data_IF_656208755066
#
_entry.id   IF_656208755066
#
_cell.length_a   1.000
_cell.length_b   1.000
_cell.length_c   1.000
_cell.angle_alpha   90.00
_cell.angle_beta   90.00
_cell.angle_gamma   90.00
#
_symmetry.space_group_name_H-M   'P 1'
#
loop_
_entity.id
_entity.type
_entity.pdbx_description
1 polymer ?
#
# COMPACT_ATOMS: atom_id res chain seq x y z
N UNK A 1 -25.43 11.97 9.10
CA UNK A 1 -24.14 13.19 8.29
C UNK A 1 -22.79 12.62 8.89
N UNK A 2 -22.60 12.65 10.11
CA UNK A 2 -21.43 12.81 10.96
C UNK A 2 -20.45 11.76 10.52
N UNK A 3 -20.81 10.23 9.86
CA UNK A 3 -20.36 9.40 9.52
C UNK A 3 -19.86 9.21 8.07
N UNK A 4 -20.13 9.96 7.33
CA UNK A 4 -20.28 10.56 5.61
C UNK A 4 -18.82 11.84 5.70
N UNK A 5 -18.96 12.21 6.80
CA UNK A 5 -17.91 13.68 6.68
C UNK A 5 -16.55 13.45 7.66
N UNK A 6 -17.06 12.25 8.40
CA UNK A 6 -15.61 11.92 9.07
C UNK A 6 -14.89 10.49 8.17
N UNK A 7 -15.14 10.20 7.34
CA UNK A 7 -15.11 8.97 6.29
C UNK A 7 -14.69 10.48 4.95
N UNK A 8 -15.12 10.75 4.65
CA UNK A 8 -14.75 12.07 3.77
C UNK A 8 -12.72 13.17 4.02
N UNK A 9 -13.00 13.39 5.48
CA UNK A 9 -12.06 13.84 6.23
C UNK A 9 -10.86 12.52 5.66
N UNK A 10 -11.08 11.66 6.37
CA UNK A 10 -9.91 10.24 6.13
C UNK A 10 -9.56 10.38 5.02
N UNK A 11 -10.25 10.52 3.98
CA UNK A 11 -9.98 10.13 2.32
C UNK A 11 -9.06 11.04 2.23
N UNK A 12 -9.33 12.45 2.43
CA UNK A 12 -8.99 13.77 1.98
C UNK A 12 -7.50 13.50 2.35
N UNK A 13 -7.39 13.10 4.17
CA UNK A 13 -6.12 13.25 4.89
C UNK A 13 -4.97 12.23 3.79
N UNK A 14 -5.65 11.44 3.82
CA UNK A 14 -5.00 10.16 3.26
C UNK A 14 -4.38 10.51 1.30
N UNK A 15 -5.37 10.93 0.78
CA UNK A 15 -5.02 11.76 -0.21
C UNK A 15 -3.87 12.28 -0.39
N UNK A 16 -3.73 13.65 1.07
CA UNK A 16 -2.71 14.75 1.11
C UNK A 16 -1.82 14.03 1.54
N UNK A 17 -1.55 13.07 2.38
CA UNK A 17 -0.45 12.21 2.83
C UNK A 17 0.35 11.64 1.74
N UNK A 18 -0.18 10.89 0.91
CA UNK A 18 -0.26 10.42 -0.58
C UNK A 18 0.32 11.57 -1.84
N UNK A 19 -0.04 12.28 -1.56
CA UNK A 19 0.65 13.40 -2.75
C UNK A 19 2.15 13.95 -2.33
N UNK A 20 1.83 14.44 -0.76
CA UNK A 20 3.31 14.86 0.34
C UNK A 20 4.36 13.77 0.15
N UNK A 21 3.98 12.52 -0.72
CA UNK A 21 5.11 10.95 -0.36
C UNK A 21 5.23 11.18 -1.72
N UNK A 22 4.98 11.66 -2.72
CA UNK A 22 5.53 11.68 -3.98
C UNK A 22 6.41 12.63 -4.17
N UNK A 23 5.98 13.98 -3.84
CA UNK A 23 7.31 15.13 -3.44
C UNK A 23 8.37 14.69 -2.94
N UNK A 24 8.72 14.24 -1.43
CA UNK A 24 9.71 13.92 -0.93
C UNK A 24 10.27 12.45 -1.79
N UNK A 25 9.50 11.57 -2.63
CA UNK A 25 10.52 10.63 -3.26
C UNK A 25 10.89 11.65 -4.61
N UNK A 26 10.52 12.31 -5.22
CA UNK A 26 11.47 13.25 -5.97
C UNK A 26 12.56 14.06 -5.35
N UNK A 27 12.32 14.86 -4.27
CA UNK A 27 13.57 15.42 -3.91
C UNK A 27 14.54 14.60 -2.99
N UNK A 28 14.06 13.38 -2.85
CA UNK A 28 14.99 12.17 -2.03
C UNK A 28 16.26 11.21 -3.39
N UNK A 29 15.14 11.50 -4.22
CA UNK A 29 15.91 10.81 -5.67
C UNK A 29 17.24 11.45 -5.94
N UNK A 30 17.08 12.78 -5.32
CA UNK A 30 18.35 13.80 -6.38
C UNK A 30 19.49 13.56 -5.23
N UNK A 31 19.61 12.96 -3.78
CA UNK A 31 20.42 12.90 -3.06
C UNK A 31 20.91 11.56 -2.52
N UNK A 32 19.94 10.65 -3.08
CA UNK A 32 20.10 9.03 -2.35
C UNK A 32 19.84 8.39 -3.69
N UNK A 33 20.58 7.43 -3.92
CA UNK A 33 20.03 6.50 -4.80
C UNK A 33 18.26 5.64 -5.05
N UNK A 34 17.70 5.49 -5.79
CA UNK A 34 16.60 5.21 -5.86
C UNK A 34 16.41 3.92 -5.04
N UNK A 35 17.48 2.76 -5.02
CA UNK A 35 17.06 1.26 -4.39
C UNK A 35 17.46 1.56 -2.68
N UNK A 36 18.43 2.55 -2.74
CA UNK A 36 19.03 3.05 -1.51
C UNK A 36 17.69 3.51 -0.58
N UNK A 37 16.70 4.75 -0.70
CA UNK A 37 16.09 5.78 -0.79
C UNK A 37 14.39 3.80 -0.49
N UNK A 38 14.22 3.55 -1.63
CA UNK A 38 13.23 2.39 -1.47
C UNK A 38 13.33 1.70 -0.30
N UNK A 39 14.73 0.97 -0.17
CA UNK A 39 14.65 -0.11 0.33
C UNK A 39 14.73 0.73 2.35
N UNK A 40 14.92 1.50 2.27
CA UNK A 40 15.14 2.61 3.92
C UNK A 40 13.64 2.91 4.08
N UNK A 41 12.63 3.12 3.13
CA UNK A 41 11.35 3.28 3.14
C UNK A 41 10.44 2.23 3.57
N UNK A 42 11.29 1.14 3.05
CA UNK A 42 10.47 0.17 3.49
C UNK A 42 10.54 -0.35 4.34
N UNK A 43 11.66 -0.73 5.05
CA UNK A 43 12.40 -0.99 6.39
C UNK A 43 11.75 -0.47 7.29
N UNK A 44 11.76 1.12 7.25
CA UNK A 44 11.11 2.45 8.04
C UNK A 44 9.58 1.94 8.45
N UNK A 45 8.67 1.59 7.34
CA UNK A 45 7.37 0.97 6.84
C UNK A 45 7.12 -0.22 7.89
N UNK A 46 8.12 -1.15 7.74
CA UNK A 46 8.04 -2.80 8.11
C UNK A 46 7.56 -2.40 9.59
N UNK A 47 9.02 -1.37 10.00
CA UNK A 47 9.18 -1.18 11.83
C UNK A 47 8.15 -0.37 12.27
N UNK A 48 7.46 0.48 11.57
CA UNK A 48 6.31 1.51 11.91
C UNK A 48 5.03 0.19 11.96
N UNK A 49 4.94 -0.29 11.42
CA UNK A 49 3.95 -1.71 11.58
C UNK A 49 3.75 -2.67 12.64
N UNK A 50 4.84 -2.33 13.31
CA UNK A 50 5.07 -3.42 14.36
C UNK A 50 4.46 -3.54 15.45
N UNK A 51 4.26 -2.01 16.10
CA UNK A 51 3.30 -1.75 17.33
C UNK A 51 1.66 -1.64 16.99
N UNK A 52 1.48 -1.43 15.64
CA UNK A 52 0.33 -1.27 14.76
C UNK A 52 -0.13 -2.91 15.35
N UNK A 53 0.35 -3.67 14.29
CA UNK A 53 -0.06 -5.11 14.67
C UNK A 53 0.10 -5.69 16.65
N UNK A 54 1.11 -5.24 16.96
CA UNK A 54 0.98 -5.81 18.26
C UNK A 54 -0.35 -5.08 18.76
N UNK A 55 -0.90 -4.20 19.11
CA UNK A 55 -2.16 -3.25 19.56
C UNK A 55 -3.11 -4.02 18.89
N UNK A 56 -3.21 -4.20 17.52
CA UNK A 56 -4.31 -4.89 16.96
C UNK A 56 -4.89 -6.59 17.55
N UNK A 57 -3.36 -7.34 17.72
CA UNK A 57 -3.52 -8.57 18.30
C UNK A 57 -4.22 -8.36 19.42
N UNK A 58 -3.79 -7.34 20.61
CA UNK A 58 -4.21 -7.40 21.78
C UNK A 58 -5.78 -7.07 22.25
N UNK A 59 -5.86 -6.01 20.73
CA UNK A 59 -7.54 -5.81 20.86
C UNK A 59 -8.36 -7.33 20.43
N UNK A 60 -7.94 -7.68 19.44
CA UNK A 60 -8.42 -9.28 19.58
C UNK A 60 -8.32 -10.08 19.98
N UNK A 61 -7.61 -10.79 20.85
CA UNK A 61 -7.55 -11.61 22.14
C UNK A 61 -8.60 -10.79 22.98
N UNK A 62 -8.68 -9.42 23.42
CA UNK A 62 -9.79 -9.65 24.35
C UNK A 62 -11.53 -9.51 23.67
N UNK A 63 -11.37 -9.29 22.58
CA UNK A 63 -12.83 -9.64 22.28
C UNK A 63 -13.05 -11.21 21.73
N UNK A 64 -12.08 -12.46 21.93
CA UNK A 64 -12.51 -13.84 21.74
C UNK A 64 -11.75 -14.24 20.75
N UNK A 65 -10.97 -13.48 19.82
CA UNK A 65 -10.42 -14.00 18.70
C UNK A 65 -8.77 -13.56 18.44
N UNK A 66 -8.47 -15.13 18.93
CA UNK A 66 -6.87 -15.11 18.11
C UNK A 66 -6.56 -14.67 17.46
N UNK A 67 -6.35 -13.69 16.77
CA UNK A 67 -5.71 -13.69 14.82
C UNK A 67 -3.80 -13.54 15.52
N UNK A 68 -3.76 -14.16 16.85
CA UNK A 68 -1.58 -14.23 16.75
C UNK A 68 -1.50 -15.62 15.71
N UNK A 69 -0.38 -15.30 15.20
CA UNK A 69 0.28 -15.96 14.63
C UNK A 69 0.53 -17.48 15.47
N UNK A 70 0.34 -17.08 16.84
CA UNK A 70 -0.10 -19.17 17.73
C UNK A 70 -1.49 -19.25 17.21
N UNK A 71 -1.76 -18.68 17.44
CA UNK A 71 -3.42 -19.35 17.31
C UNK A 71 -4.02 -19.74 15.81
N UNK A 72 -3.11 -19.00 14.68
CA UNK A 72 -3.61 -19.52 13.71
C UNK A 72 -2.92 -20.87 12.80
N UNK A 73 -3.76 -21.98 12.46
CA UNK A 73 -4.06 -22.94 11.89
C UNK A 73 -2.20 -23.48 11.00
N UNK A 74 -1.58 -24.31 10.70
CA UNK A 74 -0.06 -24.52 9.51
C UNK A 74 -0.67 -23.98 7.81
N UNK A 75 -2.20 -24.30 7.49
CA UNK A 75 -2.39 -23.56 6.27
C UNK A 75 -2.44 -22.20 6.74
N UNK A 76 -3.40 -22.11 7.97
CA UNK A 76 -3.43 -20.36 7.43
C UNK A 76 -2.35 -19.66 7.43
N UNK A 77 -1.01 -19.98 7.88
CA UNK A 77 0.25 -19.70 8.25
C UNK A 77 0.62 -19.21 7.16
N UNK A 78 1.05 -20.86 6.26
CA UNK A 78 1.32 -21.35 5.18
C UNK A 78 0.56 -20.13 3.75
N UNK A 79 -0.93 -19.81 3.90
CA UNK A 79 -1.34 -19.01 3.22
C UNK A 79 -0.57 -17.64 2.95
N UNK A 80 -0.76 -17.43 4.79
CA UNK A 80 -0.19 -15.57 5.16
C UNK A 80 1.36 -14.97 4.50
N UNK A 81 2.22 -16.43 4.75
CA UNK A 81 3.33 -16.56 4.07
C UNK A 81 3.74 -16.27 2.99
N UNK A 82 2.89 -16.97 2.40
CA UNK A 82 3.16 -17.15 0.28
C UNK A 82 2.23 -15.84 -0.11
N UNK A 83 1.35 -15.45 0.13
CA UNK A 83 0.65 -14.20 0.09
C UNK A 83 1.43 -13.45 0.28
N UNK A 84 1.63 -12.95 1.84
CA UNK A 84 2.56 -11.79 1.97
C UNK A 84 3.63 -11.75 1.19
N UNK A 85 4.39 -12.77 1.09
CA UNK A 85 6.03 -12.66 0.11
C UNK A 85 5.58 -12.40 -1.58
N UNK A 86 4.08 -13.03 -1.88
CA UNK A 86 4.20 -12.77 -3.49
C UNK A 86 3.80 -10.80 -2.88
N UNK A 87 2.80 -11.07 -2.93
CA UNK A 87 2.50 -9.44 -2.49
C UNK A 87 3.44 -8.32 -2.25
N UNK A 88 4.19 -8.67 -1.73
CA UNK A 88 5.78 -8.19 -0.95
C UNK A 88 6.75 -7.89 -1.93
N UNK A 89 7.18 -8.79 -2.94
CA UNK A 89 7.06 -8.80 -3.92
C UNK A 89 7.30 -8.18 -5.32
N UNK A 90 6.12 -8.42 -5.65
CA UNK A 90 4.98 -7.24 -6.44
C UNK A 90 5.01 -5.58 -6.08
N UNK A 91 4.79 -5.72 -4.98
CA UNK A 91 4.68 -4.15 -4.47
C UNK A 91 6.13 -3.63 -4.19
N UNK A 92 7.50 -4.48 -4.10
CA UNK A 92 8.91 -3.78 -3.73
C UNK A 92 9.26 -3.74 -5.05
N UNK A 93 8.96 -4.47 -5.98
CA UNK A 93 9.11 -4.16 -7.81
C UNK A 93 8.77 -3.31 -8.21
N UNK A 94 7.46 -3.02 -8.10
CA UNK A 94 6.33 -2.25 -8.53
C UNK A 94 6.83 -0.55 -8.02
N UNK A 95 7.52 -0.40 -6.77
CA UNK A 95 7.58 0.84 -6.01
C UNK A 95 9.37 0.88 -6.30
N UNK A 96 10.44 -0.24 -6.44
CA UNK A 96 11.19 0.17 -7.44
C UNK A 96 11.52 0.77 -8.86
N UNK A 97 10.39 0.46 -9.67
CA UNK A 97 10.35 1.06 -11.11
C UNK A 97 9.74 2.15 -10.65
N UNK A 98 8.76 2.82 -9.60
CA UNK A 98 8.26 3.76 -9.67
C UNK A 98 8.95 5.29 -9.33
N UNK A 99 9.70 4.55 -8.37
CA UNK A 99 11.51 5.53 -7.71
C UNK A 99 12.19 5.74 -9.24
N UNK A 100 12.94 4.80 -9.72
CA UNK A 100 13.66 4.64 -10.42
C UNK A 100 13.29 5.56 -11.48
N UNK A 101 11.71 5.83 -12.13
CA UNK A 101 11.11 6.71 -13.06
C UNK A 101 11.60 7.97 -12.43
N UNK A 102 11.09 8.70 -10.96
CA UNK A 102 11.14 9.43 -10.32
C UNK A 102 12.65 9.78 -10.79
N UNK A 103 13.61 9.23 -10.65
CA UNK A 103 15.39 9.74 -10.68
C UNK A 103 15.30 9.84 -11.60
N UNK A 104 14.75 9.44 -13.20
CA UNK A 104 15.15 9.25 -14.13
C UNK A 104 14.49 10.96 -15.04
N UNK A 105 14.01 11.60 -13.60
CA UNK A 105 13.18 12.82 -14.14
C UNK A 105 11.87 12.77 -14.35
N UNK A 106 11.13 11.74 -13.72
CA UNK A 106 9.19 12.14 -14.56
C UNK A 106 8.51 13.14 -13.87
N UNK A 107 9.48 13.76 -12.49
CA UNK A 107 8.29 14.03 -11.01
C UNK A 107 7.73 14.22 -10.94
N UNK A 108 7.20 14.29 -9.25
CA UNK A 108 6.81 13.93 -8.95
C UNK A 108 4.90 14.10 -9.24
N UNK A 109 4.58 15.08 -9.79
CA UNK A 109 3.01 15.32 -10.35
C UNK A 109 2.94 13.90 -11.71
N UNK A 110 3.96 14.16 -12.74
CA UNK A 110 4.12 12.41 -13.40
C UNK A 110 3.70 11.34 -12.77
N UNK A 111 4.39 11.05 -11.98
CA UNK A 111 4.86 10.09 -11.64
C UNK A 111 3.44 9.59 -10.79
N UNK A 112 2.30 10.62 -9.86
CA UNK A 112 1.39 10.44 -9.11
C UNK A 112 0.31 9.83 -10.10
N UNK A 113 -0.14 10.78 -11.07
CA UNK A 113 -0.90 10.80 -12.18
C UNK A 113 -0.99 9.68 -12.53
N UNK A 114 0.20 9.05 -13.32
CA UNK A 114 0.90 7.77 -13.88
C UNK A 114 -0.16 6.59 -13.00
N UNK A 115 0.83 6.64 -12.17
CA UNK A 115 0.40 5.91 -10.86
C UNK A 115 -1.14 5.68 -10.34
N UNK A 116 -2.12 6.90 -10.29
CA UNK A 116 -3.34 7.05 -10.43
C UNK A 116 -4.20 6.43 -11.25
N UNK A 117 -3.64 5.67 -12.76
CA UNK A 117 -4.04 4.73 -13.70
C UNK A 117 -4.51 3.49 -12.93
N UNK A 118 -4.38 3.05 -11.89
CA UNK A 118 -4.36 1.82 -11.35
C UNK A 118 -5.77 2.01 -11.36
N UNK A 119 -6.17 2.68 -10.77
CA UNK A 119 -7.69 3.15 -10.10
C UNK A 119 -8.49 2.47 -11.15
N UNK A 120 -8.02 2.83 -12.60
CA UNK A 120 -8.82 2.40 -14.14
C UNK A 120 -8.74 0.95 -14.27
N UNK A 121 -7.10 0.63 -14.50
CA UNK A 121 -6.55 -0.71 -15.01
C UNK A 121 -7.03 -1.80 -14.09
N UNK A 122 -6.55 -1.75 -12.97
CA UNK A 122 -7.05 -2.98 -11.74
C UNK A 122 -8.40 -3.20 -12.30
N UNK A 123 -9.82 -2.79 -12.33
CA UNK A 123 -10.75 -3.19 -12.71
C UNK A 123 -10.53 -3.15 -14.17
N UNK A 124 -9.83 -3.19 -15.04
CA UNK A 124 -10.42 -3.50 -16.63
C UNK A 124 -9.45 -4.64 -16.10
N UNK A 125 -8.68 -4.49 -15.95
CA UNK A 125 -8.06 -6.03 -15.86
C UNK A 125 -8.47 -7.11 -14.94
N UNK A 126 -9.13 -6.62 -14.00
CA UNK A 126 -10.19 -7.89 -13.49
C UNK A 126 -10.99 -8.39 -14.43
N UNK A 127 -11.99 -7.53 -15.15
CA UNK A 127 -12.68 -8.34 -16.39
C UNK A 127 -12.11 -9.60 -16.89
N UNK A 128 -10.91 -8.80 -17.29
CA UNK A 128 -10.04 -10.21 -18.27
C UNK A 128 -10.03 -11.34 -17.92
N UNK A 129 -9.92 -11.54 -16.23
CA UNK A 129 -10.30 -12.92 -15.61
C UNK A 129 -11.74 -12.99 -15.01
N UNK A 130 -12.48 -12.36 -15.97
CA UNK A 130 -14.27 -12.88 -15.72
C UNK A 130 -14.75 -12.43 -14.67
N UNK A 131 -14.07 -11.54 -13.48
CA UNK A 131 -14.34 -10.70 -12.81
C UNK A 131 -15.34 -9.68 -12.97
N UNK A 132 -16.83 -9.27 -12.73
CA UNK A 132 -17.74 -8.20 -12.98
C UNK A 132 -17.40 -7.23 -11.78
N UNK A 133 -16.88 -5.60 -11.86
CA UNK A 133 -16.74 -5.34 -10.92
C UNK A 133 -18.11 -4.52 -10.92
N UNK A 134 -18.65 -4.49 -9.86
CA UNK A 134 -19.66 -3.73 -9.44
C UNK A 134 -19.67 -2.06 -10.05
N UNK A 135 -21.46 -1.49 -10.61
CA UNK A 135 -20.97 -0.35 -11.48
C UNK A 135 -20.90 0.64 -11.29
N UNK A 136 -20.63 0.89 -9.41
CA UNK A 136 -20.36 1.79 -8.74
C UNK A 136 -18.72 1.88 -8.73
N UNK A 137 -17.69 0.86 -9.26
CA UNK A 137 -16.58 1.21 -9.14
C UNK A 137 -16.07 2.10 -10.45
N UNK A 138 -17.24 2.22 -11.31
CA UNK A 138 -16.90 3.49 -12.55
C UNK A 138 -17.13 4.26 -12.19
N UNK A 139 -18.20 4.97 -11.05
CA UNK A 139 -18.41 6.64 -10.54
C UNK A 139 -17.77 6.88 -9.80
#
# INVERSE_FOLDING_TARGET
MKRSVRANLLLTLTALIWGAAFVAQDVAADSLGSLTFNGLRMALAALAMLPVIAALDRKARKTGQDTSWRGMTPAQRRTLLTGGVCCGAMLALASAFQQMGIAMGTGAGKAGFITALYIVLVPLLGMLWGRRPAWLVWL
#
